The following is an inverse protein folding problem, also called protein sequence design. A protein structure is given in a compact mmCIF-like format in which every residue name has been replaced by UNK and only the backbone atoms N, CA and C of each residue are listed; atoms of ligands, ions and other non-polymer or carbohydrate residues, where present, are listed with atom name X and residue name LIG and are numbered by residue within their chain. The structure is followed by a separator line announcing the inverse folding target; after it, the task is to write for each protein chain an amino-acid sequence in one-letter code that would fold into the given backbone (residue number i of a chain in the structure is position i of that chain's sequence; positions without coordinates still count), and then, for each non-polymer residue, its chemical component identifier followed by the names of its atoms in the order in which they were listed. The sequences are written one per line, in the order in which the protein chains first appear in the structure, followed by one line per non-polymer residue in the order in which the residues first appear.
data_IF_601887962305
#
_entry.id   IF_601887962305
#
_cell.length_a   1.000
_cell.length_b   1.000
_cell.length_c   1.000
_cell.angle_alpha   90.00
_cell.angle_beta   90.00
_cell.angle_gamma   90.00
#
_symmetry.space_group_name_H-M   'P 1'
#
loop_
_entity.id
_entity.type
_entity.pdbx_description
1 polymer ?
#
# COMPACT_ATOMS: atom_id res chain seq x y z
N UNK A 1 29.43 7.20 14.94
CA UNK A 1 30.33 6.16 15.62
C UNK A 1 31.02 5.45 14.63
N UNK A 2 30.22 4.89 13.59
CA UNK A 2 30.82 3.96 12.84
C UNK A 2 32.04 4.53 11.61
N UNK A 3 31.19 5.81 11.28
CA UNK A 3 32.13 6.40 10.24
C UNK A 3 33.76 6.99 10.49
N UNK A 4 33.43 7.57 12.00
CA UNK A 4 34.64 7.78 12.71
C UNK A 4 35.83 6.57 13.03
N UNK A 5 35.29 5.80 12.75
CA UNK A 5 36.36 4.16 12.42
C UNK A 5 36.69 4.26 11.26
N UNK A 6 35.89 4.39 10.21
CA UNK A 6 36.28 4.09 8.97
C UNK A 6 37.06 4.98 8.52
N UNK A 7 36.96 6.63 8.50
CA UNK A 7 37.82 7.35 9.07
C UNK A 7 39.25 7.51 9.51
N UNK A 8 39.20 7.03 10.95
CA UNK A 8 40.37 6.55 11.66
C UNK A 8 41.47 6.00 10.83
N UNK A 9 40.61 4.22 10.83
CA UNK A 9 41.66 3.29 9.80
C UNK A 9 41.93 3.59 8.73
N UNK A 10 41.35 4.57 7.56
CA UNK A 10 41.78 4.95 6.74
C UNK A 10 42.73 6.01 7.02
N UNK A 11 42.59 7.24 7.40
CA UNK A 11 43.88 8.10 7.89
C UNK A 11 45.24 7.26 8.12
N UNK A 12 45.13 6.23 9.26
CA UNK A 12 46.13 5.27 9.40
C UNK A 12 46.64 4.49 8.55
N UNK A 13 46.11 3.81 7.74
CA UNK A 13 46.91 3.56 6.03
C UNK A 13 47.44 4.24 5.70
N UNK A 14 46.83 5.26 5.52
CA UNK A 14 47.16 6.79 4.78
C UNK A 14 48.57 6.84 5.31
N UNK A 15 49.06 6.93 6.50
CA UNK A 15 49.92 7.30 7.38
C UNK A 15 50.96 5.90 7.00
N UNK A 16 50.69 5.50 6.54
CA UNK A 16 51.87 4.24 6.43
C UNK A 16 51.68 4.03 5.02
N UNK A 17 51.56 5.23 4.09
CA UNK A 17 52.01 4.57 2.47
C UNK A 17 53.46 5.17 2.19
N UNK A 18 54.10 5.56 3.04
CA UNK A 18 55.22 5.91 2.59
C UNK A 18 56.39 4.13 2.97
N UNK A 19 55.58 3.31 3.89
CA UNK A 19 56.44 2.12 4.08
C UNK A 19 55.54 1.32 2.72
N UNK A 20 54.98 1.50 2.06
CA UNK A 20 54.31 0.46 0.94
C UNK A 20 53.08 -0.34 1.41
N UNK A 21 52.18 0.92 2.26
CA UNK A 21 50.98 0.17 3.05
C UNK A 21 49.93 0.49 1.21
N UNK A 22 49.25 -0.75 0.64
CA UNK A 22 48.16 -0.13 0.10
C UNK A 22 47.30 0.29 0.90
N UNK A 23 46.29 1.52 0.03
CA UNK A 23 45.69 2.42 0.62
C UNK A 23 43.79 2.51 -0.47
N UNK A 24 43.31 2.23 0.27
CA UNK A 24 41.81 2.50 -0.75
C UNK A 24 41.58 4.08 -1.34
N UNK A 25 41.61 3.59 -2.80
CA UNK A 25 41.49 5.29 -3.13
C UNK A 25 40.17 5.62 -2.84
N UNK A 26 39.10 5.15 -2.82
CA UNK A 26 37.83 5.65 -2.66
C UNK A 26 36.88 4.71 -1.11
N UNK A 27 35.69 5.25 -0.79
CA UNK A 27 34.87 4.91 -0.13
C UNK A 27 34.00 4.68 -0.61
N UNK A 28 32.92 3.38 -0.77
CA UNK A 28 31.81 3.34 -2.00
C UNK A 28 30.89 2.85 -0.57
N UNK A 29 29.76 3.45 -0.86
CA UNK A 29 28.22 2.87 0.02
C UNK A 29 27.84 1.45 -0.71
N UNK A 30 27.73 0.74 0.33
CA UNK A 30 26.96 -0.42 -0.07
C UNK A 30 25.81 -0.64 -0.84
N UNK A 31 25.13 0.37 -0.11
CA UNK A 31 23.62 0.47 -0.40
C UNK A 31 23.03 0.50 -1.67
N UNK A 32 23.53 1.32 -2.87
CA UNK A 32 23.09 0.83 -4.03
C UNK A 32 22.98 -0.66 -4.38
N UNK A 33 23.85 -0.80 -4.05
CA UNK A 33 24.47 -2.42 -4.15
C UNK A 33 23.51 -3.14 -3.70
N UNK A 34 23.23 -3.25 -2.57
CA UNK A 34 22.72 -4.04 -1.70
C UNK A 34 20.58 -3.66 -2.70
N UNK A 35 20.32 -2.65 -2.20
CA UNK A 35 19.55 -2.05 -2.83
C UNK A 35 19.03 -2.37 -4.06
N UNK A 36 19.47 -2.69 -5.36
CA UNK A 36 19.35 -3.72 -6.67
C UNK A 36 19.37 -4.92 -6.09
N UNK A 37 20.18 -5.93 -5.42
CA UNK A 37 19.66 -7.04 -4.80
C UNK A 37 18.54 -7.40 -4.68
N UNK A 38 18.19 -6.72 -3.89
CA UNK A 38 16.93 -6.39 -3.01
C UNK A 38 15.52 -6.63 -3.47
N UNK A 39 15.46 -5.49 -4.61
CA UNK A 39 14.99 -5.02 -6.00
C UNK A 39 14.00 -6.86 -6.43
N UNK A 40 14.78 -7.54 -6.67
CA UNK A 40 14.79 -8.85 -7.63
C UNK A 40 14.56 -9.95 -6.87
N UNK A 41 13.60 -10.57 -6.50
CA UNK A 41 13.66 -11.42 -5.50
C UNK A 41 13.61 -12.69 -6.09
N UNK A 42 14.44 -13.40 -4.79
CA UNK A 42 14.70 -14.84 -5.91
C UNK A 42 13.34 -15.63 -5.47
N UNK A 43 13.36 -17.18 -6.03
CA UNK A 43 12.42 -18.14 -6.01
C UNK A 43 11.61 -18.41 -4.49
N UNK A 44 12.77 -18.29 -3.22
CA UNK A 44 12.71 -18.47 -1.94
C UNK A 44 11.53 -17.10 -1.40
N UNK A 45 12.62 -16.44 -1.88
CA UNK A 45 11.92 -14.57 -1.02
C UNK A 45 10.40 -14.34 -1.79
N UNK A 46 9.60 -14.86 -3.04
CA UNK A 46 9.21 -14.90 -3.32
C UNK A 46 7.76 -16.23 -2.64
N UNK A 47 8.47 -17.14 -2.30
CA UNK A 47 7.36 -18.38 -1.58
C UNK A 47 7.01 -17.75 0.21
N UNK A 48 8.21 -16.57 0.93
CA UNK A 48 7.99 -16.43 1.74
C UNK A 48 6.98 -15.19 1.78
N UNK A 49 6.71 -14.00 0.57
CA UNK A 49 5.95 -13.30 0.70
C UNK A 49 4.97 -13.76 0.09
N UNK A 50 4.75 -14.75 -0.69
CA UNK A 50 3.33 -15.31 -1.13
C UNK A 50 3.28 -16.21 0.45
N UNK A 51 3.50 -16.56 1.44
CA UNK A 51 3.01 -16.77 2.57
C UNK A 51 2.58 -15.76 3.59
N UNK A 52 3.53 -14.69 3.76
CA UNK A 52 3.51 -13.61 4.45
C UNK A 52 1.62 -12.64 3.52
N UNK A 53 1.45 -12.56 2.55
CA UNK A 53 0.53 -12.34 1.87
C UNK A 53 -0.84 -13.52 1.86
N UNK A 54 -0.77 -14.25 2.01
CA UNK A 54 -1.84 -15.24 2.63
C UNK A 54 -2.12 -15.37 3.99
N UNK A 55 -1.13 -15.12 5.00
CA UNK A 55 -1.23 -14.70 6.38
C UNK A 55 -2.28 -14.08 6.33
N UNK A 56 -2.02 -12.46 5.78
CA UNK A 56 -2.27 -11.17 5.50
C UNK A 56 -3.81 -11.25 5.41
N UNK A 57 -4.23 -11.85 4.41
CA UNK A 57 -5.57 -12.40 3.61
C UNK A 57 -6.44 -13.13 4.42
N UNK A 58 -5.86 -14.46 5.25
CA UNK A 58 -6.64 -14.94 6.21
C UNK A 58 -7.01 -13.88 7.88
N UNK A 59 -6.25 -12.86 7.97
CA UNK A 59 -6.41 -11.95 9.09
C UNK A 59 -7.75 -11.16 8.64
N UNK A 60 -7.59 -10.46 7.29
CA UNK A 60 -8.63 -9.60 6.59
C UNK A 60 -9.59 -10.60 6.24
N UNK A 61 -10.20 -12.01 6.88
CA UNK A 61 -11.33 -12.39 6.47
C UNK A 61 -11.46 -12.71 7.62
N UNK A 62 -10.77 -12.00 8.73
CA UNK A 62 -11.02 -12.71 10.50
C UNK A 62 -12.14 -11.58 10.65
N UNK A 63 -11.41 -9.73 9.79
CA UNK A 63 -11.98 -8.77 10.27
C UNK A 63 -13.21 -8.70 9.77
N UNK A 64 -13.66 -9.34 8.15
CA UNK A 64 -14.67 -9.72 7.69
C UNK A 64 -16.01 -9.83 8.46
N UNK A 65 -15.59 -10.82 9.16
CA UNK A 65 -16.51 -11.82 10.31
C UNK A 65 -17.10 -11.42 11.56
N UNK A 66 -15.66 -10.57 11.98
CA UNK A 66 -15.71 -9.65 13.30
C UNK A 66 -16.27 -8.55 13.26
N UNK A 67 -16.38 -7.44 11.88
CA UNK A 67 -16.54 -6.38 11.58
C UNK A 67 -18.29 -5.98 11.59
N UNK A 68 -18.52 -5.61 13.08
CA UNK A 68 -19.77 -4.77 13.18
C UNK A 68 -20.23 -3.97 13.76
N UNK A 69 -21.58 -2.91 14.50
CA UNK A 69 -21.79 -2.07 15.19
C UNK A 69 -21.30 -2.52 16.40
N UNK A 70 -20.60 -1.67 17.51
CA UNK A 70 -20.46 -1.64 18.68
C UNK A 70 -19.12 -1.92 19.08
N UNK A 71 -18.56 -2.91 17.93
CA UNK A 71 -17.21 -3.64 18.39
C UNK A 71 -16.17 -2.29 18.19
N UNK A 72 -14.82 -2.17 18.79
CA UNK A 72 -13.92 -1.15 18.92
C UNK A 72 -12.61 -1.26 17.61
N UNK A 73 -12.15 -0.10 16.63
CA UNK A 73 -10.91 -0.26 15.81
C UNK A 73 -9.90 -1.45 16.87
N UNK A 74 -9.58 -0.81 17.80
CA UNK A 74 -8.29 -1.70 18.69
C UNK A 74 -8.89 -2.88 18.85
N UNK A 75 -10.15 -3.67 18.64
CA UNK A 75 -10.56 -5.16 18.74
C UNK A 75 -10.19 -5.71 17.94
N UNK A 76 -10.78 -4.97 16.83
CA UNK A 76 -10.42 -5.74 15.50
C UNK A 76 -8.55 -5.83 15.28
N UNK A 77 -8.03 -4.69 15.68
CA UNK A 77 -6.47 -4.50 15.28
C UNK A 77 -5.77 -6.00 16.39
N UNK A 78 -6.36 -5.97 17.72
CA UNK A 78 -6.22 -7.27 18.52
C UNK A 78 -6.64 -9.25 17.97
N UNK A 79 -7.56 -8.61 17.07
CA UNK A 79 -8.02 -10.08 16.34
C UNK A 79 -7.17 -10.03 15.20
N UNK A 80 -6.45 -9.00 14.01
CA UNK A 80 -5.44 -9.29 13.58
C UNK A 80 -4.13 -9.87 13.80
N UNK A 81 -3.67 -9.42 15.01
CA UNK A 81 -2.55 -9.50 15.31
C UNK A 81 -2.70 -10.98 15.85
N UNK A 82 -3.46 -11.13 16.57
CA UNK A 82 -3.84 -12.56 17.35
C UNK A 82 -3.74 -13.59 15.53
N UNK A 83 -3.79 -13.51 14.79
CA UNK A 83 -4.13 -14.13 13.31
C UNK A 83 -2.54 -14.05 12.86
N UNK A 84 -1.44 -13.47 12.82
CA UNK A 84 -0.18 -13.00 12.61
C UNK A 84 0.68 -14.30 13.55
N UNK A 85 0.16 -14.06 14.65
CA UNK A 85 0.83 -14.80 15.79
C UNK A 85 0.42 -16.26 16.00
N UNK A 86 -0.38 -16.86 15.41
CA UNK A 86 -0.87 -17.93 15.46
C UNK A 86 -0.17 -18.49 14.06
N UNK A 87 0.73 -17.76 13.19
CA UNK A 87 1.64 -18.34 12.21
C UNK A 87 2.72 -18.15 12.85
N UNK A 88 2.95 -17.45 13.70
CA UNK A 88 4.61 -16.89 14.05
C UNK A 88 5.12 -15.48 13.26
N UNK A 89 4.12 -14.84 12.71
CA UNK A 89 4.43 -13.55 12.54
C UNK A 89 4.30 -12.36 13.22
N UNK A 90 4.66 -11.55 12.74
CA UNK A 90 4.47 -9.80 13.46
C UNK A 90 4.25 -9.08 12.43
N UNK A 91 2.85 -8.03 13.09
CA UNK A 91 2.95 -6.72 12.15
C UNK A 91 3.86 -6.52 11.76
N UNK A 92 4.18 -6.49 9.98
CA UNK A 92 4.82 -5.60 9.09
C UNK A 92 5.07 -4.06 9.22
N UNK A 93 4.06 -3.41 9.90
CA UNK A 93 3.79 -2.14 10.64
C UNK A 93 2.80 -2.01 11.40
N UNK A 94 2.65 -0.67 12.07
CA UNK A 94 1.43 -0.38 12.72
C UNK A 94 0.03 -0.08 11.71
N UNK A 95 -0.80 -1.63 12.28
CA UNK A 95 -2.12 -2.05 11.84
C UNK A 95 -2.91 -0.48 11.93
N UNK A 96 -3.39 -0.11 10.35
CA UNK A 96 -4.32 1.09 10.34
C UNK A 96 -5.83 0.19 10.65
N UNK A 97 -6.62 0.84 11.58
CA UNK A 97 -8.34 0.31 12.00
C UNK A 97 -9.01 1.18 11.79
N UNK A 98 -9.36 2.10 10.58
CA UNK A 98 -10.08 3.04 10.53
C UNK A 98 -11.52 3.30 10.07
N UNK A 99 -11.78 3.45 11.12
CA UNK A 99 -13.78 3.80 10.73
C UNK A 99 -14.15 4.76 10.49
N UNK A 100 -15.36 5.08 9.74
CA UNK A 100 -15.91 6.17 9.24
C UNK A 100 -15.00 7.33 8.99
N UNK A 101 -14.78 8.50 9.53
CA UNK A 101 -14.29 9.68 9.36
C UNK A 101 -12.61 9.34 9.51
N UNK A 102 -11.80 8.42 10.21
CA UNK A 102 -10.60 8.27 10.60
C UNK A 102 -9.88 7.61 9.63
N UNK A 103 -10.44 6.86 8.33
CA UNK A 103 -10.25 6.18 7.29
C UNK A 103 -9.89 7.36 6.13
N UNK A 104 -9.86 8.95 6.24
CA UNK A 104 -9.62 9.64 5.99
C UNK A 104 -8.53 10.57 6.18
N UNK A 105 -7.56 9.99 7.44
CA UNK A 105 -6.47 9.82 7.50
C UNK A 105 -5.35 8.90 7.40
N UNK A 106 -4.43 9.07 6.32
CA UNK A 106 -3.97 8.10 5.57
C UNK A 106 -2.98 6.77 6.40
N UNK A 107 -2.50 7.38 7.63
CA UNK A 107 -1.28 6.69 8.98
C UNK A 107 -2.31 7.00 10.40
N UNK A 108 -2.95 6.52 9.74
CA UNK A 108 -4.27 6.87 11.34
C UNK A 108 -3.79 5.32 12.35
N UNK A 109 -3.45 5.60 13.48
CA UNK A 109 -2.83 4.18 14.20
C UNK A 109 -3.37 4.54 15.59
N UNK A 110 -3.92 5.25 16.19
CA UNK A 110 -4.92 5.83 17.31
C UNK A 110 -6.18 4.32 17.35
N UNK A 111 -6.46 3.82 16.34
CA UNK A 111 -7.52 2.78 16.25
C UNK A 111 -8.45 2.50 17.60
N UNK A 112 -8.58 3.91 18.30
CA UNK A 112 -9.68 3.66 19.60
C UNK A 112 -11.55 4.28 19.34
N UNK A 113 -11.38 4.47 17.86
CA UNK A 113 -13.32 4.39 17.64
C UNK A 113 -14.06 3.20 18.01
N UNK A 114 -14.94 3.88 18.16
CA UNK A 114 -16.72 2.37 17.99
C UNK A 114 -17.09 2.55 16.94
N UNK A 115 -17.08 1.43 15.97
CA UNK A 115 -17.59 1.02 14.81
C UNK A 115 -18.67 0.84 15.09
N UNK A 116 -19.44 2.11 13.97
CA UNK A 116 -21.01 2.74 14.07
C UNK A 116 -22.09 2.09 12.72
N UNK A 117 -22.85 1.98 12.75
CA UNK A 117 -23.99 1.72 11.50
C UNK A 117 -23.99 2.43 11.24
N UNK A 118 -23.58 2.38 9.98
CA UNK A 118 -23.71 3.06 8.48
C UNK A 118 -22.18 3.40 8.19
N UNK A 119 -20.65 3.53 8.90
CA UNK A 119 -19.91 3.65 8.13
C UNK A 119 -19.20 2.24 7.51
N UNK A 120 -18.01 2.92 6.95
CA UNK A 120 -16.97 1.90 6.55
C UNK A 120 -15.97 1.68 7.48
N UNK A 121 -15.08 0.45 6.90
CA UNK A 121 -14.01 0.34 8.24
C UNK A 121 -13.20 0.41 6.81
N UNK A 122 -12.15 1.10 7.36
CA UNK A 122 -10.36 0.54 6.16
C UNK A 122 -10.07 -0.01 6.71
N UNK A 123 -9.38 -1.46 6.92
CA UNK A 123 -8.18 -2.06 7.54
C UNK A 123 -6.92 -1.97 6.20
N UNK A 124 -6.05 -1.77 6.65
CA UNK A 124 -4.71 -1.49 6.66
C UNK A 124 -4.14 -2.50 7.45
N UNK A 125 -2.98 -3.75 7.17
CA UNK A 125 -2.43 -4.28 7.44
C UNK A 125 -2.07 -5.11 7.31
N UNK A 126 -0.73 -5.95 7.18
CA UNK A 126 0.40 -6.87 6.78
C UNK A 126 1.11 -7.26 7.94
N UNK A 127 1.78 -8.74 7.54
CA UNK A 127 2.34 -9.47 8.60
C UNK A 127 3.71 -9.38 7.94
N UNK A 128 4.81 -9.38 9.33
CA UNK A 128 6.14 -9.76 8.63
C UNK A 128 6.27 -11.47 8.90
N UNK A 129 6.75 -12.34 7.72
CA UNK A 129 6.66 -13.65 7.97
C UNK A 129 8.16 -14.49 7.39
N UNK A 130 9.22 -14.75 8.39
CA UNK A 130 10.31 -14.64 8.50
C UNK A 130 11.09 -13.54 7.49
N UNK A 131 11.35 -12.95 7.70
CA UNK A 131 11.89 -11.16 7.20
C UNK A 131 11.25 -10.53 6.31
N UNK A 132 10.18 -11.25 5.81
CA UNK A 132 9.19 -10.93 4.43
C UNK A 132 7.76 -10.41 4.75
N UNK A 133 7.72 -8.80 4.65
CA UNK A 133 6.58 -7.98 4.67
C UNK A 133 4.99 -8.72 3.82
N UNK A 134 4.06 -8.51 3.91
CA UNK A 134 2.88 -7.80 3.23
C UNK A 134 2.42 -6.58 3.07
N UNK A 135 1.46 -6.12 3.02
CA UNK A 135 0.82 -5.12 2.73
C UNK A 135 -0.88 -5.27 1.96
N UNK A 136 -1.84 -5.12 2.68
CA UNK A 136 -3.21 -5.39 2.18
C UNK A 136 -4.04 -4.47 3.07
N UNK A 137 -4.79 -3.49 1.84
CA UNK A 137 -6.02 -2.51 2.47
C UNK A 137 -7.09 -3.26 1.81
N UNK A 138 -8.45 -3.24 3.29
CA UNK A 138 -9.55 -3.55 2.81
C UNK A 138 -10.28 -2.83 3.06
N UNK A 139 -11.79 -2.26 2.13
CA UNK A 139 -12.57 -0.77 3.22
C UNK A 139 -13.41 -1.84 3.14
N UNK A 140 -14.15 -1.69 4.21
CA UNK A 140 -15.71 -3.18 4.04
C UNK A 140 -17.12 -2.37 5.00
N UNK A 141 -18.20 -2.49 4.63
CA UNK A 141 -19.05 -1.73 5.13
C UNK A 141 -19.35 -2.35 6.71
N UNK A 142 -19.34 -1.68 8.36
CA UNK A 142 -19.53 -1.66 9.28
C UNK A 142 -20.94 -2.95 9.44
N UNK A 143 -21.73 -2.18 8.63
CA UNK A 143 -23.10 -2.98 8.43
C UNK A 143 -23.17 -4.11 7.92
N UNK A 144 -22.26 -4.62 7.03
CA UNK A 144 -22.72 -5.78 6.46
C UNK A 144 -23.05 -5.30 4.89
N UNK A 145 -23.32 -4.22 4.62
CA UNK A 145 -24.02 -3.76 2.80
C UNK A 145 -23.52 -2.27 2.47
N UNK A 146 -22.95 -1.88 2.16
CA UNK A 146 -22.61 -0.44 1.65
C UNK A 146 -23.88 0.48 1.45
N UNK A 147 -23.66 1.12 1.46
CA UNK A 147 -24.71 2.36 0.92
C UNK A 147 -24.72 2.74 -0.60
N UNK A 148 -25.58 3.28 -1.10
CA UNK A 148 -25.39 3.68 -2.66
C UNK A 148 -24.34 4.47 -3.25
N UNK A 149 -23.96 5.66 -2.36
CA UNK A 149 -23.43 6.33 -2.11
C UNK A 149 -21.50 5.95 -1.82
N UNK A 150 -21.38 4.77 -0.69
CA UNK A 150 -20.36 4.13 -0.06
C UNK A 150 -20.36 3.59 -1.70
N UNK A 151 -21.09 2.43 -2.67
CA UNK A 151 -20.71 1.96 -3.52
C UNK A 151 -20.09 2.81 -4.77
N UNK A 152 -20.53 4.00 -5.05
CA UNK A 152 -20.07 5.19 -5.93
C UNK A 152 -18.98 5.17 -6.01
N UNK A 153 -17.56 5.75 -4.38
CA UNK A 153 -16.70 5.72 -5.01
C UNK A 153 -16.26 4.56 -4.69
N UNK A 154 -16.30 3.69 -4.45
CA UNK A 154 -15.76 2.39 -4.06
C UNK A 154 -15.27 2.18 -5.43
N UNK A 155 -16.45 1.92 -6.22
CA UNK A 155 -16.41 1.50 -7.87
C UNK A 155 -15.14 2.56 -8.45
N UNK A 156 -15.29 3.09 -8.59
CA UNK A 156 -14.35 4.69 -8.53
C UNK A 156 -12.63 3.73 -7.77
N UNK A 157 -12.46 3.53 -6.96
CA UNK A 157 -11.22 3.08 -6.38
C UNK A 157 -11.17 1.32 -7.04
N UNK A 158 -11.99 0.58 -6.80
CA UNK A 158 -12.15 -0.54 -7.42
C UNK A 158 -11.57 -0.34 -9.10
N UNK A 159 -12.13 0.12 -9.59
CA UNK A 159 -11.87 0.17 -10.99
C UNK A 159 -10.43 0.64 -11.18
N UNK A 160 -9.98 1.72 -10.77
CA UNK A 160 -8.26 2.20 -10.74
C UNK A 160 -7.41 1.19 -10.34
N UNK A 161 -7.51 0.59 -9.24
CA UNK A 161 -6.44 -0.63 -8.62
C UNK A 161 -6.61 -1.85 -9.65
N UNK A 162 -7.81 -2.39 -10.43
CA UNK A 162 -7.79 -3.74 -11.35
C UNK A 162 -7.34 -2.96 -12.58
N UNK A 163 -7.35 -1.44 -12.83
CA UNK A 163 -6.84 -0.76 -14.32
C UNK A 163 -4.91 -0.83 -13.94
N UNK A 164 -4.67 -0.48 -12.74
CA UNK A 164 -3.28 -0.25 -12.27
C UNK A 164 -2.40 -1.72 -12.52
N UNK A 165 -3.41 -2.79 -11.90
CA UNK A 165 -2.95 -4.06 -11.56
C UNK A 165 -2.95 -4.84 -12.99
N UNK A 166 -3.75 -4.58 -14.05
CA UNK A 166 -3.62 -5.50 -14.93
C UNK A 166 -2.41 -4.62 -15.80
N UNK A 167 -2.23 -3.31 -15.73
CA UNK A 167 -0.84 -2.68 -16.21
C UNK A 167 0.62 -3.19 -15.69
N UNK A 168 0.65 -4.01 -14.64
CA UNK A 168 1.74 -4.67 -14.04
C UNK A 168 2.22 -5.65 -14.97
N UNK A 169 3.16 -5.36 -15.84
CA UNK A 169 4.51 -6.25 -16.64
C UNK A 169 5.59 -5.60 -16.61
N UNK A 170 6.85 -6.37 -16.94
CA UNK A 170 7.93 -5.71 -17.59
C UNK A 170 7.69 -4.51 -18.33
N UNK A 171 9.09 -3.40 -17.98
CA UNK A 171 8.93 -2.59 -19.09
C UNK A 171 7.97 -0.80 -18.68
N UNK A 172 7.01 -1.56 -17.68
CA UNK A 172 5.94 -0.58 -17.18
C UNK A 172 6.46 -0.05 -15.90
N UNK A 173 5.81 1.24 -15.57
CA UNK A 173 6.85 2.33 -14.20
C UNK A 173 5.60 2.39 -13.43
N UNK A 174 5.79 3.13 -11.92
CA UNK A 174 4.74 4.00 -11.21
C UNK A 174 4.47 5.19 -11.59
N UNK A 175 5.05 5.81 -12.92
CA UNK A 175 4.59 7.30 -12.95
C UNK A 175 3.80 6.73 -14.07
N UNK A 176 3.76 5.71 -15.14
CA UNK A 176 2.52 5.72 -15.85
C UNK A 176 1.51 4.57 -15.33
N UNK A 177 1.94 4.18 -14.27
CA UNK A 177 0.48 3.56 -13.21
C UNK A 177 -0.53 4.75 -12.64
N UNK A 178 0.38 5.72 -12.01
CA UNK A 178 0.13 6.86 -11.79
C UNK A 178 -0.69 7.84 -12.31
N UNK A 179 -0.21 8.15 -13.32
CA UNK A 179 -0.76 9.15 -14.57
C UNK A 179 -2.65 8.50 -14.83
N UNK A 180 -2.29 7.16 -14.88
CA UNK A 180 -3.86 6.57 -15.34
C UNK A 180 -4.69 6.33 -14.06
N UNK A 181 -3.81 5.72 -13.11
CA UNK A 181 -4.74 6.32 -11.65
C UNK A 181 -5.38 7.36 -11.72
N UNK A 182 -4.52 8.78 -11.54
CA UNK A 182 -5.03 10.01 -11.25
C UNK A 182 -6.25 10.34 -12.73
N UNK A 183 -6.10 9.97 -13.79
CA UNK A 183 -7.04 10.29 -15.31
C UNK A 183 -8.56 9.45 -13.99
N UNK A 184 -8.39 8.16 -13.92
CA UNK A 184 -9.32 7.64 -13.79
C UNK A 184 -10.60 8.00 -12.68
N UNK A 185 -9.69 8.15 -11.73
CA UNK A 185 -10.08 8.89 -10.00
C UNK A 185 -10.86 9.99 -10.34
N UNK A 186 -9.87 11.20 -11.45
CA UNK A 186 -10.27 12.31 -11.33
C UNK A 186 -11.48 12.50 -12.56
N UNK A 187 -11.65 11.43 -13.75
CA UNK A 187 -12.71 11.57 -14.43
C UNK A 187 -14.46 11.04 -13.34
N UNK A 188 -14.00 9.67 -12.65
CA UNK A 188 -14.87 9.73 -11.50
C UNK A 188 -15.49 10.44 -10.45
N UNK A 189 -14.86 11.51 -9.64
CA UNK A 189 -15.06 12.37 -8.60
C UNK A 189 -15.49 13.36 -9.84
N UNK A 190 -15.28 13.53 -11.02
CA UNK A 190 -16.33 14.56 -11.61
C UNK A 190 -17.67 13.91 -12.09
N UNK A 191 -17.75 12.76 -12.57
CA UNK A 191 -18.69 12.15 -12.72
C UNK A 191 -19.84 11.89 -11.72
N UNK A 192 -19.70 12.01 -10.55
CA UNK A 192 -20.23 12.03 -9.21
C UNK A 192 -20.32 13.85 -8.99
N UNK A 193 -19.97 14.75 -9.82
CA UNK A 193 -20.26 16.31 -9.39
C UNK A 193 -19.68 16.67 -8.43
N UNK A 194 -18.44 15.55 -7.75
CA UNK A 194 -17.40 16.36 -6.76
C UNK A 194 -16.87 17.08 -7.12
N UNK A 195 -15.94 17.29 -8.45
CA UNK A 195 -15.47 17.57 -9.01
C UNK A 195 -16.57 18.29 -10.16
N UNK A 196 -15.79 19.65 -10.52
CA UNK A 196 -16.65 20.23 -11.77
C UNK A 196 -15.54 20.65 -12.73
N UNK A 197 -15.81 20.78 -13.77
CA UNK A 197 -14.83 21.67 -15.34
C UNK A 197 -14.12 19.93 -16.06
N UNK A 198 -13.28 20.94 -16.84
CA UNK A 198 -12.31 20.39 -18.12
C UNK A 198 -12.17 19.18 -17.21
N UNK A 199 -11.39 17.68 -17.92
CA UNK A 199 -10.68 16.92 -16.89
C UNK A 199 -9.20 17.20 -17.35
N UNK A 200 -8.90 17.29 -18.59
CA UNK A 200 -7.69 17.71 -18.53
C UNK A 200 -7.03 19.00 -17.39
N UNK A 201 -7.66 19.58 -17.40
CA UNK A 201 -7.88 21.30 -16.94
C UNK A 201 -7.70 20.54 -15.22
N UNK A 202 -8.53 19.56 -14.67
CA UNK A 202 -8.81 19.66 -13.40
C UNK A 202 -7.46 18.49 -13.29
N UNK A 203 -6.64 17.93 -14.34
CA UNK A 203 -5.74 16.97 -14.39
C UNK A 203 -4.26 18.03 -13.88
N UNK A 204 -4.20 19.08 -14.79
CA UNK A 204 -2.90 19.93 -14.63
C UNK A 204 -3.00 20.60 -13.20
N UNK A 205 -4.49 21.28 -12.52
CA UNK A 205 -4.79 21.94 -11.58
C UNK A 205 -4.56 20.89 -10.81
N UNK A 206 -4.35 19.93 -10.64
CA UNK A 206 -4.31 18.81 -9.50
C UNK A 206 -5.42 18.72 -8.58
N UNK A 207 -6.49 19.17 -8.89
CA UNK A 207 -8.10 19.19 -8.53
C UNK A 207 -8.26 18.54 -7.56
N UNK A 208 -7.57 16.65 -8.05
CA UNK A 208 -7.92 15.02 -7.19
C UNK A 208 -7.25 15.07 -6.07
N UNK A 209 -6.19 15.91 -5.96
CA UNK A 209 -5.34 15.98 -4.59
C UNK A 209 -5.69 15.96 -3.49
N UNK A 210 -6.85 17.03 -2.88
CA UNK A 210 -7.63 16.74 -1.59
C UNK A 210 -8.54 15.43 -1.69
N UNK A 211 -8.17 14.55 -2.56
CA UNK A 211 -8.88 13.13 -2.11
C UNK A 211 -8.22 11.77 -2.67
N UNK A 212 -7.18 12.19 -3.67
CA UNK A 212 -5.96 11.40 -3.37
C UNK A 212 -4.72 12.02 -3.79
N UNK A 213 -4.39 11.78 -2.66
CA UNK A 213 -2.64 12.91 -2.04
C UNK A 213 -1.46 11.64 -1.98
N UNK A 214 -1.40 10.60 -2.18
CA UNK A 214 -0.41 9.37 -1.84
C UNK A 214 -0.33 8.93 -3.49
N UNK A 215 0.86 8.27 -3.83
CA UNK A 215 1.03 7.49 -4.69
C UNK A 215 0.62 6.23 -4.59
N UNK A 216 0.64 5.34 -6.48
CA UNK A 216 -0.07 4.40 -6.45
C UNK A 216 0.46 2.94 -5.84
N UNK A 217 1.70 3.15 -5.51
CA UNK A 217 2.46 1.82 -4.67
C UNK A 217 3.61 1.96 -4.44
N UNK A 218 4.11 1.15 -4.14
CA UNK A 218 5.52 1.48 -3.73
C UNK A 218 6.48 -0.21 -3.46
N UNK A 219 7.71 -0.52 -3.85
CA UNK A 219 8.33 -1.74 -3.67
C UNK A 219 7.67 -1.94 -2.10
N UNK A 220 8.04 -3.39 -1.89
CA UNK A 220 7.68 -4.39 -1.38
C UNK A 220 8.91 -5.56 -0.87
N UNK A 221 9.03 -6.09 0.14
CA UNK A 221 9.95 -6.88 0.60
C UNK A 221 10.08 -7.31 1.71
N UNK A 222 11.42 -7.39 2.22
CA UNK A 222 12.52 -7.16 3.94
C UNK A 222 11.39 -6.05 4.46
N UNK A 223 11.32 -4.72 3.80
CA UNK A 223 11.12 -3.72 4.51
C UNK A 223 9.19 -3.83 3.83
N UNK A 224 8.37 -3.05 4.31
CA UNK A 224 6.81 -2.65 3.82
C UNK A 224 7.37 -1.61 2.76
N UNK A 225 8.01 -0.65 3.12
CA UNK A 225 8.43 0.30 2.40
C UNK A 225 10.03 0.19 1.33
N UNK A 226 9.93 -0.78 0.44
CA UNK A 226 11.31 -1.52 0.90
C UNK A 226 12.30 -0.87 0.00
N UNK A 227 13.32 -0.99 -0.03
CA UNK A 227 14.35 -0.41 -0.55
C UNK A 227 14.23 -0.53 -2.12
N UNK A 228 15.67 0.45 -2.68
CA UNK A 228 15.56 0.64 -4.17
C UNK A 228 15.20 1.89 -4.61
N UNK A 229 15.81 2.43 -5.76
CA UNK A 229 15.73 3.28 -6.53
C UNK A 229 13.76 3.52 -7.45
N UNK A 230 13.36 4.66 -7.22
CA UNK A 230 12.19 4.48 -8.26
C UNK A 230 12.56 5.31 -9.77
N UNK A 231 13.67 5.35 -9.87
CA UNK A 231 14.61 6.19 -10.66
C UNK A 231 15.74 5.15 -11.72
N UNK A 232 15.69 5.61 -12.74
CA UNK A 232 16.95 4.94 -13.15
C UNK A 232 18.35 5.97 -13.32
N UNK A 233 19.60 5.95 -13.67
CA UNK A 233 20.83 6.64 -14.04
C UNK A 233 20.37 7.95 -14.73
N UNK A 234 19.32 8.05 -15.74
CA UNK A 234 18.67 8.83 -16.54
C UNK A 234 18.31 9.75 -16.00
N UNK A 235 17.36 9.52 -14.65
CA UNK A 235 15.90 10.54 -14.06
C UNK A 235 15.15 9.98 -14.24
N UNK A 236 14.69 8.85 -15.18
CA UNK A 236 13.77 8.55 -15.69
C UNK A 236 12.87 7.55 -14.63
N UNK A 237 11.64 7.52 -14.71
CA UNK A 237 11.18 6.07 -13.96
C UNK A 237 11.64 4.69 -14.25
N UNK A 238 12.03 4.40 -13.15
CA UNK A 238 12.45 2.65 -13.41
C UNK A 238 11.44 1.97 -13.84
N UNK A 239 11.40 0.84 -14.90
CA UNK A 239 10.75 0.19 -15.59
C UNK A 239 10.87 -1.46 -14.94
N UNK A 240 10.01 -1.83 -14.45
CA UNK A 240 9.30 -3.36 -13.63
C UNK A 240 9.94 -4.07 -14.66
N UNK A 241 10.88 -5.11 -13.58
CA UNK A 241 11.35 -6.27 -13.99
C UNK A 241 10.85 -7.42 -13.18
N UNK A 242 11.13 -8.88 -13.98
CA UNK A 242 10.31 -9.71 -13.61
C UNK A 242 11.20 -10.57 -11.82
N UNK A 243 10.42 -10.49 -10.73
CA UNK A 243 10.64 -10.43 -9.55
C UNK A 243 10.95 -9.35 -8.63
N UNK A 244 10.34 -8.38 -9.12
CA UNK A 244 9.57 -7.40 -8.42
C UNK A 244 8.67 -7.38 -7.90
N UNK A 245 8.67 -6.98 -6.41
CA UNK A 245 7.11 -7.05 -5.71
C UNK A 245 6.54 -5.80 -5.35
N UNK A 246 5.79 -5.08 -5.32
CA UNK A 246 5.08 -4.05 -5.22
C UNK A 246 3.59 -3.82 -4.97
N UNK A 247 3.22 -2.51 -3.90
CA UNK A 247 1.81 -2.69 -3.53
C UNK A 247 1.21 -2.05 -4.86
N UNK A 248 -0.27 -1.95 -4.88
CA UNK A 248 -1.35 -1.36 -5.94
C UNK A 248 -2.88 -0.82 -5.13
N UNK A 249 -2.28 0.32 -4.71
CA UNK A 249 -2.91 0.90 -3.30
C UNK A 249 -3.78 2.21 -3.69
N UNK A 250 -4.66 2.23 -5.08
CA UNK A 250 -5.58 3.87 -4.94
C UNK A 250 -6.44 3.68 -3.94
N UNK A 251 -6.65 5.22 -3.19
CA UNK A 251 -7.72 5.01 -2.41
C UNK A 251 -8.55 6.70 -2.75
N UNK A 252 -9.72 6.95 -2.24
CA UNK A 252 -10.26 8.24 -2.33
C UNK A 252 -10.49 8.51 -1.01
N UNK A 253 -10.55 9.79 -0.17
CA UNK A 253 -10.68 10.52 0.94
C UNK A 253 -11.33 11.86 0.87
N UNK A 254 -12.76 11.70 1.54
CA UNK A 254 -13.71 12.86 1.79
C UNK A 254 -14.11 12.69 3.00
N UNK A 255 -13.00 13.68 3.85
CA UNK A 255 -13.15 14.08 4.98
C UNK A 255 -14.63 14.74 5.83
N UNK A 256 -15.37 14.70 6.55
CA UNK A 256 -16.27 15.81 6.68
C UNK A 256 -15.75 16.68 6.51
N UNK A 257 -14.89 16.86 6.90
CA UNK A 257 -14.23 18.60 7.22
C UNK A 257 -14.17 19.16 5.72
N UNK A 258 -14.03 18.82 4.60
CA UNK A 258 -14.33 18.60 2.96
C UNK A 258 -14.88 19.53 2.62
N UNK A 259 -14.10 20.83 2.24
CA UNK A 259 -15.25 21.76 1.20
C UNK A 259 -15.64 21.90 0.39
N UNK A 260 -16.99 22.46 -0.17
CA UNK A 260 -17.97 22.11 -1.59
C UNK A 260 -18.10 21.10 -1.65
N UNK A 261 -18.37 20.09 -1.08
CA UNK A 261 -18.51 18.42 -1.18
C UNK A 261 -19.59 18.61 -0.66
N UNK A 262 -20.95 17.65 -1.34
CA UNK A 262 -22.48 17.30 -1.04
C UNK A 262 -21.59 16.39 0.80
N UNK A 263 -22.89 16.71 1.69
CA UNK A 263 -22.61 16.14 2.51
C UNK A 263 -22.83 14.36 2.72
N UNK A 264 -23.75 13.81 1.93
CA UNK A 264 -23.46 12.21 0.91
C UNK A 264 -22.19 11.89 1.03
N UNK A 265 -21.29 12.59 0.83
CA UNK A 265 -19.87 12.15 0.54
C UNK A 265 -18.64 12.27 1.82
N UNK A 266 -19.26 13.02 2.37
CA UNK A 266 -18.10 13.38 3.90
C UNK A 266 -17.90 12.01 4.76
N UNK A 267 -16.77 11.69 5.36
CA UNK A 267 -16.99 10.77 6.02
C UNK A 267 -16.51 9.44 4.89
N UNK A 268 -15.97 9.30 3.77
CA UNK A 268 -15.74 8.33 3.26
C UNK A 268 -14.49 8.25 2.90
N UNK A 269 -13.38 7.33 3.12
CA UNK A 269 -12.21 7.09 3.12
C UNK A 269 -12.03 5.29 2.43
N UNK A 270 -11.63 5.23 1.47
CA UNK A 270 -11.83 4.08 0.83
C UNK A 270 -9.91 4.05 0.25
N UNK A 271 -9.57 2.91 0.30
CA UNK A 271 -8.27 2.65 -0.43
C UNK A 271 -8.44 0.68 -0.45
N UNK A 272 -7.57 0.82 -1.71
CA UNK A 272 -7.56 -1.08 -1.54
C UNK A 272 -6.61 -1.19 -2.47
N UNK A 273 -5.81 -2.50 -1.78
CA UNK A 273 -4.73 -2.57 -1.94
C UNK A 273 -4.44 -3.99 -2.24
N UNK A 274 -3.40 -4.34 -2.92
CA UNK A 274 -2.56 -5.79 -3.54
C UNK A 274 -1.44 -5.90 -3.20
N UNK A 275 -0.60 -6.82 -2.65
CA UNK A 275 0.54 -7.11 -3.23
C UNK A 275 0.47 -7.97 -4.30
N UNK A 276 1.72 -7.59 -5.26
CA UNK A 276 1.65 -7.63 -6.91
C UNK A 276 3.10 -7.96 -7.17
N UNK A 277 3.24 -9.22 -7.63
CA UNK A 277 4.74 -9.90 -8.17
C UNK A 277 4.80 -9.55 -9.67
N UNK A 278 5.89 -9.04 -9.84
CA UNK A 278 5.84 -8.76 -11.74
C UNK A 278 6.70 -10.09 -12.28
N UNK A 279 5.51 -10.84 -12.98
CA UNK A 279 6.28 -12.19 -13.56
C UNK A 279 7.21 -11.49 -14.94
N UNK A 280 7.22 -12.37 -15.60
CA UNK A 280 8.11 -12.55 -17.00
C UNK A 280 7.21 -11.70 -17.72
N UNK A 281 5.35 -11.98 -18.05
CA UNK A 281 4.78 -11.85 -19.15
C UNK A 281 3.78 -10.85 -18.71
N UNK A 282 3.61 -10.65 -17.03
CA UNK A 282 2.29 -9.79 -16.63
C UNK A 282 2.94 -9.68 -15.29
N UNK A 283 1.59 -10.14 -14.47
CA UNK A 283 1.79 -10.24 -13.01
C UNK A 283 1.37 -11.26 -11.94
N UNK A 284 1.34 -11.61 -10.54
CA UNK A 284 0.59 -12.30 -10.44
C UNK A 284 0.21 -11.46 -8.97
N UNK A 285 -0.64 -11.54 -8.56
CA UNK A 285 -1.42 -10.74 -7.18
C UNK A 285 -1.88 -11.81 -5.89
N UNK A 286 -0.55 -11.46 -5.23
CA UNK A 286 0.23 -12.33 -4.21
C UNK A 286 -1.38 -12.33 -2.84
N UNK A 287 -1.74 -11.32 -2.78
CA UNK A 287 -2.98 -11.08 -1.92
C UNK A 287 -4.49 -11.72 -2.76
N UNK A 288 -4.60 -12.29 -4.17
CA UNK A 288 -5.50 -12.27 -4.86
C UNK A 288 -7.17 -13.38 -4.50
N UNK A 289 -6.78 -13.82 -3.84
CA UNK A 289 -7.91 -14.63 -2.66
C UNK A 289 -8.08 -13.79 -2.02
N UNK A 290 -8.04 -12.60 -1.49
CA UNK A 290 -9.05 -11.60 -0.77
C UNK A 290 -10.26 -11.09 -1.55
N UNK A 291 -11.13 -11.27 -1.58
CA UNK A 291 -12.33 -10.30 -2.40
C UNK A 291 -12.34 -8.75 -1.90
N UNK A 292 -12.17 -8.05 -3.24
CA UNK A 292 -12.41 -6.31 -3.48
C UNK A 292 -13.84 -6.55 -4.17
N UNK A 293 -14.50 -7.15 -4.86
CA UNK A 293 -15.52 -6.79 -5.53
C UNK A 293 -16.96 -6.70 -4.29
N UNK A 294 -17.82 -6.37 -4.77
CA UNK A 294 -18.90 -5.37 -3.84
C UNK A 294 -19.65 -6.23 -3.06
N UNK A 295 -20.23 -7.32 -4.19
CA UNK A 295 -21.47 -8.49 -4.29
C UNK A 295 -20.49 -9.34 -2.90
N UNK A 296 -19.21 -9.54 -3.57
CA UNK A 296 -18.57 -10.87 -2.53
C UNK A 296 -17.97 -10.29 -1.31
N UNK A 297 -18.13 -9.01 -0.87
CA UNK A 297 -17.47 -8.83 0.46
C UNK A 297 -18.70 -8.68 1.59
N UNK A 298 -20.20 -8.31 0.65
CA UNK A 298 -21.42 -8.40 1.04
C UNK A 298 -21.83 -9.65 1.68
N UNK A 299 -21.76 -10.64 0.31
CA UNK A 299 -22.05 -12.02 0.67
C UNK A 299 -21.34 -12.76 1.49
N UNK A 300 -19.76 -12.16 2.39
CA UNK A 300 -19.17 -12.94 3.34
C UNK A 300 -20.06 -12.17 4.18
N UNK A 301 -19.86 -10.87 4.62
CA UNK A 301 -20.28 -10.27 5.89
C UNK A 301 -21.94 -10.67 5.67
N UNK A 302 -22.57 -10.75 4.99
CA UNK A 302 -24.03 -11.09 5.48
C UNK A 302 -24.02 -12.87 5.78
N UNK A 303 -22.93 -13.92 5.85
CA UNK A 303 -23.39 -14.91 6.31
C UNK A 303 -22.84 -15.61 7.88
N UNK A 304 -22.98 -14.00 8.40
CA UNK A 304 -21.80 -14.01 9.69
C UNK A 304 -23.17 -14.04 10.87
#
# INVERSE_FOLDING_TARGET
FYDDKVIKAFNALKANQRQGGVIPNEIVSLEPIIHEMRQIKSRQEIQLMKRSARIGVEAHFRVMRECKPGVYEYQIQASIHHQFGQHGSIPAYNSIVASGDNACTLHYVENQSKLKQGDLLLTDAGCEYQMYASDITRTIPVSGKFTKDQKAIYAIVLHAQKSAIASVKPGQTFENMQKNTIEIITRGLRKLGILKGNLSKLIKEEAYKPFYMHGIGHWLGMDVHDVGSYVNEKGKSKNFLPGMVITVEPGIYISRNSKRVDKKWKGIGIRIEDDVLVTRSGCEVLSGKLPKEIDKIEAIMSSN
#
